data_IF_513005500798
#
_entry.id   IF_513005500798
#
_cell.length_a   1.000
_cell.length_b   1.000
_cell.length_c   1.000
_cell.angle_alpha   90.00
_cell.angle_beta   90.00
_cell.angle_gamma   90.00
#
_symmetry.space_group_name_H-M   'P 1'
#
loop_
_entity.id
_entity.type
_entity.pdbx_description
1 polymer ?
#
# COMPACT_ATOMS: atom_id res chain seq x y z
N UNK A 1 -73.38 73.07 46.85
CA UNK A 1 -73.57 72.33 45.08
C UNK A 1 -71.57 72.82 44.99
N UNK A 2 -71.29 71.94 45.44
CA UNK A 2 -70.61 71.11 44.71
C UNK A 2 -69.66 71.71 43.70
N UNK A 3 -68.35 71.14 43.80
CA UNK A 3 -67.36 69.52 43.91
C UNK A 3 -65.81 70.42 43.37
N UNK A 4 -64.85 69.55 44.40
CA UNK A 4 -63.54 69.53 43.99
C UNK A 4 -63.00 69.64 42.60
N UNK A 5 -61.31 70.02 42.66
CA UNK A 5 -61.10 70.13 41.94
C UNK A 5 -60.39 68.18 41.18
N UNK A 6 -60.08 68.41 39.68
CA UNK A 6 -59.18 67.66 39.19
C UNK A 6 -58.25 67.07 39.09
N UNK A 7 -58.14 65.65 39.41
CA UNK A 7 -56.45 65.31 39.05
C UNK A 7 -56.30 65.00 37.71
N UNK A 8 -55.16 65.76 37.19
CA UNK A 8 -54.85 64.85 36.02
C UNK A 8 -53.88 63.57 35.94
N UNK A 9 -54.11 62.64 34.99
CA UNK A 9 -53.75 61.63 34.74
C UNK A 9 -52.57 61.76 33.33
N UNK A 10 -51.16 61.67 32.93
CA UNK A 10 -50.79 61.77 31.92
C UNK A 10 -50.53 60.06 31.48
N UNK A 11 -50.99 59.72 30.11
CA UNK A 11 -50.86 58.07 29.93
C UNK A 11 -49.34 58.27 29.71
N UNK A 12 -48.70 56.76 29.95
CA UNK A 12 -47.50 56.44 29.85
C UNK A 12 -47.73 55.75 28.40
N UNK A 13 -46.72 55.72 28.01
CA UNK A 13 -46.12 55.28 26.30
C UNK A 13 -44.98 54.21 26.95
N UNK A 14 -45.64 52.97 26.68
CA UNK A 14 -44.42 51.84 26.90
C UNK A 14 -44.40 51.04 25.31
N UNK A 15 -42.56 51.83 25.66
CA UNK A 15 -42.08 51.10 24.32
C UNK A 15 -41.75 50.04 24.21
N UNK A 16 -42.39 49.30 22.92
CA UNK A 16 -41.63 47.53 23.01
C UNK A 16 -40.51 47.74 22.28
N UNK A 17 -39.33 47.46 22.87
CA UNK A 17 -38.25 47.50 22.37
C UNK A 17 -37.71 45.99 21.45
N UNK A 18 -38.11 46.32 20.48
CA UNK A 18 -37.66 44.99 19.07
C UNK A 18 -36.58 44.61 19.59
N UNK A 19 -36.03 43.38 20.26
CA UNK A 19 -34.57 42.59 20.56
C UNK A 19 -34.47 42.13 18.90
N UNK A 20 -33.54 42.63 18.05
CA UNK A 20 -33.51 41.91 16.99
C UNK A 20 -31.99 40.86 16.99
N UNK A 21 -32.45 39.80 17.30
CA UNK A 21 -31.20 38.38 17.95
C UNK A 21 -30.90 38.28 16.50
N UNK A 22 -29.14 38.83 15.66
CA UNK A 22 -28.58 38.22 14.70
C UNK A 22 -28.38 36.95 14.96
N UNK A 23 -28.83 36.02 14.14
CA UNK A 23 -28.16 34.98 14.37
C UNK A 23 -27.25 34.52 13.20
N UNK A 24 -26.23 34.94 13.32
CA UNK A 24 -24.71 34.15 12.85
C UNK A 24 -24.80 32.65 12.55
N UNK A 25 -25.27 32.17 11.42
CA UNK A 25 -24.91 31.30 10.73
C UNK A 25 -23.76 30.54 10.59
N UNK A 26 -22.51 30.48 11.56
CA UNK A 26 -21.32 29.93 10.98
C UNK A 26 -21.88 28.73 10.27
N UNK A 27 -22.27 29.04 8.99
CA UNK A 27 -22.10 27.91 8.08
C UNK A 27 -20.27 26.96 8.07
N UNK A 28 -20.55 25.76 8.29
CA UNK A 28 -19.41 25.03 8.51
C UNK A 28 -19.46 24.68 7.00
N UNK A 29 -18.38 25.24 6.45
CA UNK A 29 -17.98 24.94 4.51
C UNK A 29 -17.89 23.40 4.85
N UNK A 30 -18.33 22.49 4.94
CA UNK A 30 -17.46 20.96 4.95
C UNK A 30 -16.89 20.95 3.77
N UNK A 31 -15.86 21.27 3.51
CA UNK A 31 -14.60 20.87 2.43
C UNK A 31 -15.17 19.56 1.38
N UNK A 32 -15.60 19.74 0.38
CA UNK A 32 -16.25 18.92 -0.78
C UNK A 32 -15.64 17.59 -0.31
N UNK A 33 -16.20 16.32 -0.42
CA UNK A 33 -15.17 14.89 -0.37
C UNK A 33 -14.52 15.13 -1.52
N UNK A 34 -13.07 14.70 -1.13
CA UNK A 34 -12.25 14.67 -2.63
C UNK A 34 -12.58 13.43 -3.42
N UNK A 35 -12.55 13.67 -4.43
CA UNK A 35 -12.71 12.89 -5.89
C UNK A 35 -11.33 12.34 -6.29
N UNK A 36 -11.66 10.60 -6.24
CA UNK A 36 -10.80 10.04 -7.32
C UNK A 36 -9.23 10.60 -7.59
N UNK A 37 -10.14 11.66 -8.85
CA UNK A 37 -9.13 12.32 -10.03
C UNK A 37 -8.37 13.26 -8.82
N UNK A 38 -8.46 13.81 -7.76
CA UNK A 38 -8.40 14.62 -7.23
C UNK A 38 -6.88 13.83 -6.20
N UNK A 39 -7.49 12.63 -5.87
CA UNK A 39 -6.57 11.83 -4.69
C UNK A 39 -5.80 11.54 -5.87
N UNK A 40 -5.70 11.12 -6.85
CA UNK A 40 -4.64 10.53 -7.99
C UNK A 40 -3.87 11.59 -8.03
N UNK A 41 -4.81 12.92 -8.50
CA UNK A 41 -3.60 13.96 -8.59
C UNK A 41 -2.37 14.30 -7.71
N UNK A 42 -2.97 14.36 -6.09
CA UNK A 42 -1.82 14.61 -5.24
C UNK A 42 -0.99 13.36 -5.36
N UNK A 43 -1.10 12.26 -5.77
CA UNK A 43 -0.22 11.02 -5.33
C UNK A 43 0.37 11.28 -6.37
N UNK A 44 -0.08 11.84 -7.90
CA UNK A 44 1.19 12.38 -8.66
C UNK A 44 1.42 13.48 -8.58
N UNK A 45 1.89 14.11 -7.78
CA UNK A 45 2.28 15.52 -7.51
C UNK A 45 3.71 14.73 -6.30
N UNK A 46 2.84 13.74 -5.61
CA UNK A 46 4.39 13.29 -4.58
C UNK A 46 5.10 12.41 -5.41
N UNK A 47 4.42 11.55 -6.19
CA UNK A 47 5.88 10.90 -7.07
C UNK A 47 6.67 12.11 -8.01
N UNK A 48 6.02 13.04 -8.65
CA UNK A 48 6.88 14.19 -9.21
C UNK A 48 7.85 14.46 -8.37
N UNK A 49 7.64 14.87 -6.75
CA UNK A 49 8.21 16.07 -5.99
C UNK A 49 9.26 14.99 -5.45
N UNK A 50 8.96 13.23 -5.25
CA UNK A 50 9.95 12.66 -4.50
C UNK A 50 10.63 11.92 -4.96
N UNK A 51 10.01 10.97 -6.51
CA UNK A 51 11.01 10.63 -7.03
C UNK A 51 11.66 10.72 -7.95
N UNK A 52 11.27 12.23 -8.39
CA UNK A 52 11.81 12.86 -9.47
C UNK A 52 11.49 12.85 -10.77
N UNK A 53 10.38 12.43 -11.07
CA UNK A 53 9.42 12.05 -12.25
C UNK A 53 9.53 12.89 -13.20
N UNK A 54 9.92 12.65 -14.69
CA UNK A 54 9.97 13.28 -15.67
C UNK A 54 8.48 13.22 -15.82
N UNK A 55 7.93 14.52 -16.82
CA UNK A 55 6.60 14.64 -17.30
C UNK A 55 6.17 13.73 -18.25
N UNK A 56 7.50 12.83 -18.81
CA UNK A 56 6.74 12.00 -19.51
C UNK A 56 6.33 10.62 -19.39
N UNK A 57 7.02 10.22 -17.63
CA UNK A 57 6.51 9.24 -16.88
C UNK A 57 5.79 9.42 -16.31
N UNK A 58 5.25 10.64 -15.68
CA UNK A 58 4.39 10.89 -15.28
C UNK A 58 2.93 10.80 -15.80
N UNK A 59 3.22 11.31 -17.12
CA UNK A 59 1.75 11.28 -18.07
C UNK A 59 1.70 9.97 -18.83
N UNK A 60 2.90 8.87 -18.73
CA UNK A 60 2.41 7.26 -18.70
C UNK A 60 1.66 6.71 -17.56
N UNK A 61 2.20 7.03 -16.28
CA UNK A 61 1.57 6.67 -15.01
C UNK A 61 0.26 7.32 -15.01
N UNK A 62 -0.17 8.30 -15.12
CA UNK A 62 -1.55 9.21 -15.37
C UNK A 62 -2.67 8.25 -16.29
N UNK A 63 -2.15 7.79 -17.20
CA UNK A 63 -2.77 7.18 -18.29
C UNK A 63 -3.25 5.41 -18.03
N UNK A 64 -2.62 4.81 -17.27
CA UNK A 64 -2.54 3.74 -16.84
C UNK A 64 -3.96 3.84 -15.49
N UNK A 65 -3.73 4.80 -14.94
CA UNK A 65 -4.37 5.17 -13.47
C UNK A 65 -6.08 5.35 -14.10
N UNK A 66 -5.82 6.78 -15.55
CA UNK A 66 -7.29 7.18 -15.89
C UNK A 66 -7.60 5.61 -16.72
N UNK A 67 -7.27 4.70 -17.42
CA UNK A 67 -7.80 3.54 -18.06
C UNK A 67 -7.72 2.76 -17.00
N UNK A 68 -7.55 2.58 -15.58
CA UNK A 68 -7.74 1.88 -14.56
C UNK A 68 -9.65 2.32 -14.30
N UNK A 69 -9.36 3.52 -13.72
CA UNK A 69 -11.03 4.01 -13.23
C UNK A 69 -10.77 3.96 -12.06
N UNK A 70 -10.14 3.10 -11.56
CA UNK A 70 -10.39 2.39 -9.72
C UNK A 70 -8.78 2.58 -9.25
N UNK A 71 -7.95 2.68 -9.51
CA UNK A 71 -6.60 2.61 -9.15
C UNK A 71 -6.01 3.90 -8.29
N UNK A 72 -5.74 4.09 -7.36
CA UNK A 72 -5.63 4.84 -6.18
C UNK A 72 -5.70 4.78 -4.62
N UNK A 73 -5.78 5.30 -4.04
CA UNK A 73 -5.64 5.13 -2.25
C UNK A 73 -6.86 4.72 -1.69
N UNK A 74 -7.55 3.96 -2.35
CA UNK A 74 -9.09 3.36 -2.03
C UNK A 74 -10.14 4.69 -2.78
N UNK A 75 -11.33 3.86 -2.38
CA UNK A 75 -12.47 5.09 -2.62
C UNK A 75 -12.74 6.03 -1.62
N UNK A 76 -12.82 7.21 -2.43
CA UNK A 76 -12.75 7.97 -1.39
C UNK A 76 -14.41 8.61 -0.65
N UNK A 77 -14.65 8.03 -1.40
CA UNK A 77 -16.33 8.10 -0.75
C UNK A 77 -16.67 7.28 0.52
N UNK A 78 -15.85 6.02 0.43
CA UNK A 78 -16.51 4.67 1.45
C UNK A 78 -15.07 4.82 2.40
N UNK A 79 -13.82 4.77 2.18
CA UNK A 79 -12.53 4.46 2.70
C UNK A 79 -12.12 5.76 3.74
N UNK A 80 -12.07 4.58 5.03
CA UNK A 80 -11.81 5.55 6.44
C UNK A 80 -10.59 4.88 6.68
N UNK A 81 -9.51 5.65 6.50
CA UNK A 81 -8.03 5.53 6.83
C UNK A 81 -8.05 5.33 8.85
N UNK A 82 -7.17 4.53 9.41
CA UNK A 82 -7.53 4.37 11.17
C UNK A 82 -6.49 5.66 11.39
N UNK A 83 -5.58 5.65 10.36
CA UNK A 83 -4.51 7.10 11.23
C UNK A 83 -4.39 7.95 9.60
N UNK A 84 -4.35 8.94 10.08
CA UNK A 84 -3.83 10.54 9.22
C UNK A 84 -2.36 10.23 9.02
N UNK A 85 -1.49 10.80 7.85
CA UNK A 85 -0.51 11.21 7.38
C UNK A 85 0.47 11.55 8.73
N UNK A 86 0.05 12.93 9.11
CA UNK A 86 0.09 13.79 10.08
C UNK A 86 0.35 12.51 11.52
N UNK A 87 -0.59 11.68 11.74
CA UNK A 87 -0.20 10.77 13.29
C UNK A 87 1.06 10.11 12.53
N UNK A 88 1.13 9.48 11.21
CA UNK A 88 1.79 8.67 11.36
C UNK A 88 3.49 9.54 11.16
N UNK A 89 3.36 10.61 10.91
CA UNK A 89 4.97 11.26 10.69
C UNK A 89 4.96 11.85 12.25
N UNK A 90 4.52 11.87 13.21
CA UNK A 90 4.72 12.04 14.92
C UNK A 90 5.16 10.74 15.28
N UNK A 91 4.59 9.64 14.87
CA UNK A 91 4.73 7.92 15.59
C UNK A 91 6.06 7.78 14.78
N UNK A 92 6.36 8.21 13.65
CA UNK A 92 8.24 7.52 13.02
C UNK A 92 8.78 9.10 13.77
N UNK A 93 8.70 10.00 14.02
CA UNK A 93 9.52 10.91 14.52
C UNK A 93 10.00 10.45 16.18
N UNK A 94 8.74 10.01 16.70
CA UNK A 94 9.06 9.72 18.21
C UNK A 94 9.82 8.37 18.58
N UNK A 95 9.70 7.82 17.02
CA UNK A 95 10.23 6.13 16.83
C UNK A 95 11.98 6.41 17.17
N UNK A 96 11.96 7.86 16.77
CA UNK A 96 13.74 8.04 16.14
C UNK A 96 14.22 7.31 14.90
N UNK A 97 13.55 6.95 13.89
CA UNK A 97 14.18 6.04 13.10
C UNK A 97 14.33 6.86 11.74
N UNK A 98 15.60 7.06 11.55
CA UNK A 98 15.93 7.77 10.20
C UNK A 98 15.41 6.56 8.83
N UNK A 99 14.21 7.95 8.59
CA UNK A 99 14.17 7.60 7.12
C UNK A 99 14.79 6.84 5.94
N UNK A 100 15.47 8.03 5.69
CA UNK A 100 16.62 7.44 4.75
C UNK A 100 17.88 7.48 4.85
N UNK A 101 18.12 6.25 4.42
CA UNK A 101 19.74 5.95 4.23
C UNK A 101 20.14 6.40 3.34
N UNK A 102 20.70 7.15 3.27
CA UNK A 102 21.80 8.10 2.61
C UNK A 102 22.55 6.74 1.16
N UNK A 103 23.05 5.77 2.29
CA UNK A 103 23.71 4.43 1.83
C UNK A 103 22.91 4.08 0.78
N UNK A 104 21.45 3.45 0.91
CA UNK A 104 20.61 2.47 0.44
C UNK A 104 20.41 3.72 -1.29
N UNK A 105 20.34 4.80 -1.01
CA UNK A 105 20.18 5.82 -1.78
C UNK A 105 20.90 6.06 -2.88
N UNK A 106 22.25 5.47 -2.43
CA UNK A 106 23.64 5.62 -3.20
C UNK A 106 23.96 4.37 -3.99
N UNK A 107 23.51 3.09 -2.88
CA UNK A 107 23.81 1.73 -4.00
C UNK A 107 22.22 1.84 -5.02
N UNK A 108 21.30 2.12 -4.45
CA UNK A 108 19.76 1.62 -5.63
C UNK A 108 19.62 3.29 -6.77
N UNK A 109 20.30 4.36 -6.56
CA UNK A 109 20.14 5.21 -7.13
C UNK A 109 18.83 5.55 -7.56
N UNK A 110 17.57 5.36 -6.57
CA UNK A 110 16.16 6.31 -6.18
C UNK A 110 16.38 6.03 -4.55
N UNK A 111 15.31 7.05 -4.05
CA UNK A 111 14.88 7.46 -2.70
C UNK A 111 14.27 5.94 -2.53
N UNK A 112 14.03 5.67 -1.29
CA UNK A 112 13.33 5.02 -0.45
C UNK A 112 13.56 3.72 -0.87
N UNK A 113 14.54 3.59 -1.57
CA UNK A 113 14.48 1.73 -2.03
C UNK A 113 15.76 1.38 -1.08
N UNK A 114 15.37 -0.29 -0.54
CA UNK A 114 16.49 -1.13 0.21
C UNK A 114 17.14 -2.18 -0.54
N UNK A 115 18.68 -2.12 -0.90
CA UNK A 115 19.44 -3.11 -1.48
C UNK A 115 19.28 -4.01 -0.63
N UNK A 116 18.86 -5.43 -1.86
CA UNK A 116 18.58 -6.75 -0.92
C UNK A 116 19.93 -7.41 -1.59
N UNK A 117 20.61 -8.39 -0.34
CA UNK A 117 21.31 -9.31 0.01
C UNK A 117 20.93 -10.50 0.70
N UNK A 118 22.10 -11.18 0.45
CA UNK A 118 21.99 -12.25 2.16
C UNK A 118 23.16 -11.97 2.74
N UNK A 119 22.45 -11.45 4.01
CA UNK A 119 23.85 -10.55 4.74
C UNK A 119 24.40 -11.22 5.67
N UNK A 120 24.39 -13.48 5.43
CA UNK A 120 25.38 -14.13 6.26
C UNK A 120 26.69 -14.09 5.25
N UNK A 121 26.60 -13.84 4.17
CA UNK A 121 27.60 -14.04 2.92
C UNK A 121 27.58 -12.61 2.14
N UNK A 122 27.67 -11.56 1.95
CA UNK A 122 27.45 -10.12 1.16
C UNK A 122 26.82 -9.42 2.09
N UNK A 123 27.58 -8.27 1.99
CA UNK A 123 27.27 -6.63 2.21
C UNK A 123 26.18 -5.92 1.03
N UNK A 124 25.71 -4.81 1.36
CA UNK A 124 24.56 -4.18 0.84
C UNK A 124 25.33 -3.48 -0.35
N UNK A 125 26.40 -3.34 -0.22
CA UNK A 125 27.18 -2.91 -1.90
C UNK A 125 27.29 -3.74 -2.70
N UNK A 126 27.15 -5.27 -2.36
CA UNK A 126 26.93 -6.27 -3.38
C UNK A 126 25.54 -7.18 -3.73
N UNK A 127 24.63 -6.21 -3.78
CA UNK A 127 23.21 -6.29 -3.61
C UNK A 127 23.40 -6.26 -5.48
N UNK A 128 22.36 -7.21 -5.91
CA UNK A 128 21.99 -7.27 -7.55
C UNK A 128 20.91 -6.76 -8.05
N UNK A 129 20.07 -6.52 -6.75
CA UNK A 129 18.68 -5.80 -6.57
C UNK A 129 18.53 -4.93 -5.71
N UNK A 130 17.32 -4.15 -5.66
CA UNK A 130 16.63 -3.26 -4.53
C UNK A 130 15.31 -3.41 -4.81
N UNK A 131 14.83 -3.44 -3.63
CA UNK A 131 13.07 -3.45 -3.77
C UNK A 131 12.59 -1.58 -2.50
N UNK A 132 11.61 -1.85 -3.23
CA UNK A 132 10.71 -0.18 -2.86
C UNK A 132 10.84 -0.70 -0.92
N UNK A 133 11.04 0.49 0.00
CA UNK A 133 11.07 0.13 1.35
C UNK A 133 9.77 0.00 1.65
N UNK A 134 8.45 0.84 1.07
CA UNK A 134 7.11 0.96 1.40
C UNK A 134 6.71 0.30 0.48
N UNK A 135 5.02 0.09 0.48
CA UNK A 135 3.92 -0.20 -0.73
C UNK A 135 3.96 1.11 -1.50
N UNK A 136 3.56 0.95 -2.80
CA UNK A 136 3.98 1.86 -3.56
C UNK A 136 2.68 3.01 -3.13
N UNK A 137 3.18 4.21 -3.13
CA UNK A 137 3.90 5.12 -4.08
C UNK A 137 5.82 4.84 -3.32
N UNK A 138 5.87 4.21 -2.61
CA UNK A 138 7.12 4.07 -1.86
C UNK A 138 7.76 5.40 -1.59
N UNK A 139 6.76 5.68 -0.16
CA UNK A 139 6.92 7.02 0.10
C UNK A 139 6.48 7.03 1.41
N UNK A 140 7.32 7.33 2.69
CA UNK A 140 6.74 6.95 4.21
C UNK A 140 5.67 7.77 4.28
N UNK A 141 5.02 7.68 5.51
CA UNK A 141 3.32 8.41 5.35
C UNK A 141 2.50 8.78 4.43
N UNK A 142 2.84 7.76 3.31
CA UNK A 142 1.73 8.06 1.88
C UNK A 142 1.11 6.96 2.35
N UNK A 143 -0.49 7.11 2.15
CA UNK A 143 -0.90 5.73 2.02
C UNK A 143 -0.54 4.43 0.48
N UNK A 144 -1.19 3.46 0.49
CA UNK A 144 -0.56 2.62 -0.35
C UNK A 144 -1.85 2.58 -1.49
N UNK A 145 -1.35 2.63 -2.77
CA UNK A 145 -2.10 2.60 -4.30
C UNK A 145 -2.85 0.94 -4.03
N UNK A 146 -3.89 0.60 -3.78
CA UNK A 146 -4.79 0.25 -3.83
C UNK A 146 -5.62 -0.77 -5.21
N UNK A 147 -6.47 -1.41 -5.28
CA UNK A 147 -7.55 -1.80 -6.69
C UNK A 147 -6.89 -1.65 -7.72
N UNK A 148 -5.17 -1.71 -8.01
CA UNK A 148 -4.62 -2.11 -9.22
C UNK A 148 -4.30 -3.33 -9.76
N UNK A 149 -4.35 -3.20 -10.85
CA UNK A 149 -4.20 -4.59 -11.38
C UNK A 149 -2.57 -5.36 -11.59
N UNK A 150 -2.52 -6.44 -11.60
CA UNK A 150 -1.02 -6.92 -11.85
C UNK A 150 -0.19 -6.18 -12.72
N UNK A 151 -1.20 -6.39 -13.92
CA UNK A 151 -0.53 -5.46 -15.07
C UNK A 151 -0.37 -4.52 -15.04
N UNK A 152 -1.12 -3.28 -14.19
CA UNK A 152 -1.40 -1.83 -13.89
C UNK A 152 0.47 -1.57 -12.55
N UNK A 153 0.33 -2.71 -12.34
CA UNK A 153 1.48 -2.39 -11.18
C UNK A 153 2.67 -3.03 -11.86
N UNK A 154 3.12 -4.08 -12.71
CA UNK A 154 4.13 -3.94 -14.05
C UNK A 154 4.63 -3.16 -13.99
N UNK A 155 3.04 -2.04 -15.04
CA UNK A 155 3.68 -1.38 -15.90
C UNK A 155 4.16 0.32 -15.30
N UNK A 156 3.23 0.44 -14.07
CA UNK A 156 3.59 1.56 -13.25
C UNK A 156 5.16 1.37 -12.71
N UNK A 157 5.83 0.50 -12.56
CA UNK A 157 7.33 0.31 -12.05
C UNK A 157 7.64 -0.17 -13.09
N UNK A 158 7.46 0.03 -14.53
CA UNK A 158 8.47 0.08 -15.77
C UNK A 158 8.42 1.62 -16.43
N UNK A 159 7.67 2.19 -16.22
CA UNK A 159 7.33 3.59 -16.17
C UNK A 159 8.20 4.43 -15.21
N UNK A 160 8.59 4.11 -14.24
CA UNK A 160 9.50 4.37 -13.19
C UNK A 160 11.32 4.02 -13.36
N UNK A 161 11.24 3.03 -14.00
CA UNK A 161 12.42 2.38 -14.47
C UNK A 161 12.90 1.46 -13.38
N UNK A 162 11.65 1.06 -12.52
CA UNK A 162 12.04 -0.41 -11.96
C UNK A 162 11.34 -1.48 -12.58
N UNK A 163 11.22 -2.32 -12.00
CA UNK A 163 9.98 -3.65 -12.22
C UNK A 163 9.13 -4.34 -10.99
N UNK A 164 8.38 -5.09 -11.51
CA UNK A 164 7.84 -5.62 -11.21
C UNK A 164 9.04 -7.10 -10.18
N UNK A 165 8.55 -6.82 -8.69
CA UNK A 165 9.08 -7.78 -7.84
C UNK A 165 9.03 -9.52 -8.29
N UNK A 166 10.22 -10.22 -8.81
CA UNK A 166 10.24 -11.76 -8.20
C UNK A 166 10.00 -12.03 -7.07
N UNK A 167 8.88 -13.21 -7.02
CA UNK A 167 7.98 -13.39 -5.90
C UNK A 167 9.27 -13.67 -4.67
N UNK A 168 10.06 -14.16 -5.35
CA UNK A 168 11.56 -14.97 -4.58
C UNK A 168 12.24 -13.52 -3.64
N UNK A 169 12.29 -12.07 -4.57
CA UNK A 169 12.84 -11.02 -4.16
C UNK A 169 12.14 -10.22 -2.83
N UNK A 170 10.95 -10.63 -2.72
CA UNK A 170 9.67 -9.84 -2.10
C UNK A 170 9.69 -10.83 -0.44
N UNK A 171 9.94 -12.28 -0.81
CA UNK A 171 10.05 -13.58 0.12
C UNK A 171 11.52 -13.01 0.76
N UNK A 172 12.47 -12.47 0.09
CA UNK A 172 13.69 -12.38 0.59
C UNK A 172 13.80 -11.41 1.44
N UNK A 173 13.19 -10.23 1.05
CA UNK A 173 13.10 -8.37 1.51
C UNK A 173 12.01 -8.95 2.96
N UNK A 174 11.08 -9.45 3.17
CA UNK A 174 11.06 -10.22 3.79
C UNK A 174 11.09 -11.09 5.34
N UNK A 175 12.12 -12.05 5.27
CA UNK A 175 12.90 -12.85 5.82
C UNK A 175 14.15 -11.97 6.11
N UNK A 176 14.21 -10.77 5.24
CA UNK A 176 15.70 -10.28 5.67
C UNK A 176 16.86 -10.79 5.23
N UNK A 177 16.83 -11.46 4.47
CA UNK A 177 17.94 -12.30 3.34
C UNK A 177 17.50 -12.59 1.85
N UNK A 178 18.02 -12.10 0.90
CA UNK A 178 17.42 -12.53 -0.60
C UNK A 178 18.65 -13.20 -0.39
N UNK A 179 17.66 -14.63 -0.72
CA UNK A 179 19.11 -15.46 -1.37
C UNK A 179 19.20 -15.70 -2.84
N UNK A 180 18.90 -16.58 -3.83
CA UNK A 180 19.43 -17.37 -4.92
C UNK A 180 17.88 -17.98 -5.35
N UNK A 181 16.84 -17.55 -6.04
CA UNK A 181 15.73 -17.86 -6.72
C UNK A 181 16.18 -19.13 -6.74
N UNK A 182 14.98 -19.37 -5.81
CA UNK A 182 14.60 -20.92 -5.57
C UNK A 182 13.49 -22.13 -6.30
N UNK A 183 12.60 -21.74 -7.43
CA UNK A 183 11.93 -22.27 -8.34
C UNK A 183 12.01 -23.35 -8.90
N UNK A 184 11.32 -23.87 -8.18
CA UNK A 184 10.60 -25.55 -8.89
C UNK A 184 10.58 -25.55 -10.16
N UNK A 185 11.26 -25.21 -10.82
CA UNK A 185 10.91 -24.86 -12.62
C UNK A 185 10.87 -26.44 -13.05
N UNK A 186 11.09 -27.33 -12.38
CA UNK A 186 11.20 -29.00 -12.88
C UNK A 186 9.70 -29.35 -12.66
N UNK A 187 8.90 -28.86 -11.31
CA UNK A 187 7.54 -29.53 -11.69
C UNK A 187 6.74 -28.47 -12.12
N UNK A 188 7.29 -27.78 -12.79
CA UNK A 188 6.08 -26.98 -13.47
C UNK A 188 5.75 -27.67 -15.17
N UNK A 189 6.96 -28.31 -15.52
CA UNK A 189 7.67 -29.27 -16.75
C UNK A 189 6.17 -29.89 -17.27
N UNK A 190 5.47 -29.86 -18.30
CA UNK A 190 4.41 -30.64 -19.14
C UNK A 190 3.13 -30.43 -18.78
N UNK A 191 3.15 -29.38 -17.93
CA UNK A 191 1.49 -29.48 -17.01
C UNK A 191 0.98 -27.69 -17.50
N UNK A 192 -0.71 -27.80 -16.94
CA UNK A 192 -0.86 -26.62 -17.03
C UNK A 192 -0.65 -25.61 -15.83
N UNK A 193 -0.75 -24.22 -16.06
CA UNK A 193 -0.50 -23.11 -15.35
C UNK A 193 -0.59 -23.71 -13.35
N UNK A 194 -1.81 -23.84 -14.06
CA UNK A 194 -2.54 -23.88 -12.62
C UNK A 194 -1.97 -25.31 -11.79
N UNK A 195 -1.71 -26.04 -12.30
CA UNK A 195 -1.01 -27.14 -11.92
C UNK A 195 0.28 -27.11 -11.65
N UNK A 196 0.94 -26.62 -12.56
CA UNK A 196 2.68 -25.98 -11.85
C UNK A 196 2.37 -25.66 -10.49
N UNK A 197 1.38 -23.75 -10.75
CA UNK A 197 1.50 -23.16 -9.52
C UNK A 197 1.51 -23.79 -8.17
N UNK A 198 0.24 -24.79 -8.06
CA UNK A 198 0.15 -25.66 -6.92
C UNK A 198 1.11 -26.59 -6.33
N UNK A 199 2.02 -27.12 -7.49
CA UNK A 199 2.69 -28.21 -7.17
C UNK A 199 4.37 -27.56 -6.42
N UNK A 200 5.01 -26.12 -6.99
CA UNK A 200 5.62 -25.55 -7.29
C UNK A 200 5.47 -24.59 -5.66
N UNK A 201 4.42 -24.18 -5.16
CA UNK A 201 3.48 -23.77 -3.84
C UNK A 201 3.85 -24.80 -2.83
N UNK A 202 3.23 -26.17 -3.07
CA UNK A 202 3.11 -26.98 -1.98
C UNK A 202 4.80 -27.77 -1.79
N UNK A 203 5.38 -27.92 -2.64
CA UNK A 203 7.48 -28.10 -2.54
C UNK A 203 7.62 -26.92 -2.06
N UNK A 204 7.22 -25.63 -2.01
CA UNK A 204 8.00 -24.12 -1.57
C UNK A 204 7.60 -24.54 0.38
N UNK A 205 6.30 -24.37 0.32
CA UNK A 205 5.62 -24.22 1.53
C UNK A 205 5.95 -24.99 2.33
N UNK A 206 6.44 -26.34 2.26
CA UNK A 206 7.04 -27.39 2.81
C UNK A 206 8.28 -27.35 3.36
N UNK A 207 9.32 -26.82 2.77
CA UNK A 207 10.51 -26.57 2.62
C UNK A 207 11.09 -25.33 3.43
N UNK A 208 10.15 -24.42 3.46
CA UNK A 208 10.24 -23.08 4.16
C UNK A 208 9.71 -22.99 5.29
N UNK A 209 8.28 -24.08 5.95
CA UNK A 209 7.33 -23.95 6.86
C UNK A 209 8.21 -24.12 8.54
N UNK A 210 8.98 -25.19 8.31
CA UNK A 210 10.22 -25.23 9.56
C UNK A 210 10.60 -24.04 10.28
N UNK A 211 10.90 -23.08 9.01
CA UNK A 211 11.68 -21.55 9.52
C UNK A 211 10.82 -20.58 9.18
N UNK A 212 9.54 -20.68 9.39
CA UNK A 212 8.16 -19.91 9.04
C UNK A 212 8.93 -18.57 10.41
N UNK A 213 8.81 -17.30 9.94
CA UNK A 213 9.09 -16.18 10.66
C UNK A 213 8.30 -15.10 9.84
N UNK A 214 8.22 -13.95 10.37
CA UNK A 214 7.47 -12.88 9.51
C UNK A 214 8.77 -11.62 9.23
N UNK A 215 8.47 -10.74 8.78
CA UNK A 215 9.43 -9.39 8.90
C UNK A 215 9.86 -8.86 10.22
N UNK A 216 9.16 -9.03 10.98
CA UNK A 216 9.51 -8.06 12.50
C UNK A 216 10.33 -9.43 13.71
N UNK A 217 10.31 -11.03 13.13
CA UNK A 217 10.50 -11.88 14.09
C UNK A 217 9.99 -13.18 13.97
N UNK A 218 10.06 -14.24 14.64
CA UNK A 218 10.02 -15.35 14.48
C UNK A 218 8.73 -16.35 15.08
N UNK A 219 7.47 -15.04 15.54
CA UNK A 219 5.75 -15.09 15.19
C UNK A 219 5.29 -14.23 15.23
N UNK A 220 4.24 -13.87 14.61
CA UNK A 220 2.87 -13.25 14.36
C UNK A 220 3.08 -12.43 15.68
N UNK A 221 2.95 -11.25 15.76
CA UNK A 221 2.49 -10.86 17.07
C UNK A 221 1.46 -9.17 16.35
N UNK A 222 0.10 -9.14 17.44
CA UNK A 222 -0.44 -8.53 16.87
C UNK A 222 -0.08 -6.87 17.29
N UNK A 223 -1.20 -5.84 16.78
CA UNK A 223 -0.23 -4.47 16.74
C UNK A 223 1.17 -4.09 16.40
N UNK A 224 1.99 -5.12 16.05
CA UNK A 224 3.35 -4.89 15.42
C UNK A 224 3.61 -4.45 13.97
N UNK A 225 2.25 -4.32 13.15
CA UNK A 225 1.74 -4.16 12.10
C UNK A 225 0.86 -3.54 11.58
N UNK A 226 0.39 -2.62 10.48
CA UNK A 226 -0.37 -2.25 10.05
C UNK A 226 -1.90 -3.21 9.63
N UNK A 227 -2.22 -4.14 11.37
CA UNK A 227 -3.56 -5.11 10.54
C UNK A 227 -4.58 -4.78 11.64
N UNK A 228 -4.85 -4.22 12.29
CA UNK A 228 -5.99 -3.50 13.25
C UNK A 228 -7.51 -2.76 12.75
N UNK A 229 -7.02 -2.37 11.13
CA UNK A 229 -8.39 -2.01 10.92
C UNK A 229 -9.04 -2.06 11.09
N UNK A 230 -10.78 -2.15 9.85
CA UNK A 230 -11.95 -2.97 9.35
C UNK A 230 -12.63 -2.56 8.34
N UNK A 231 -13.11 -3.80 8.20
CA UNK A 231 -13.91 -3.62 6.72
C UNK A 231 -15.01 -2.99 6.63
N UNK A 232 -14.97 -2.08 5.25
CA UNK A 232 -16.57 -1.25 5.65
C UNK A 232 -17.70 -2.39 5.79
N UNK A 233 -18.35 -1.42 6.46
CA UNK A 233 -20.06 -2.25 6.63
C UNK A 233 -20.62 -3.00 5.15
N UNK A 234 -20.87 -4.08 5.37
CA UNK A 234 -21.44 -5.01 4.12
C UNK A 234 -20.61 -5.06 3.03
N UNK A 235 -19.19 -4.96 3.29
CA UNK A 235 -18.30 -5.45 2.15
C UNK A 235 -17.99 -7.08 1.89
N UNK A 236 -18.32 -7.32 1.15
CA UNK A 236 -18.64 -8.86 0.98
C UNK A 236 -17.00 -9.71 -0.35
N UNK A 237 -16.07 -8.88 0.06
CA UNK A 237 -14.49 -9.27 0.01
C UNK A 237 -14.49 -8.79 -1.89
N UNK A 238 -15.15 -7.79 -2.21
CA UNK A 238 -14.89 -7.28 -3.12
C UNK A 238 -16.11 -5.85 -3.86
N UNK A 239 -16.07 -5.24 -4.94
CA UNK A 239 -16.89 -3.83 -5.00
C UNK A 239 -16.38 -2.98 -4.69
N UNK A 240 -16.28 -1.75 -5.77
CA UNK A 240 -15.56 -0.64 -5.71
C UNK A 240 -16.44 0.41 -4.79
N UNK A 241 -17.49 0.32 -4.96
CA UNK A 241 -18.74 1.21 -4.51
C UNK A 241 -18.96 0.62 -2.67
N UNK A 242 -18.57 -0.39 -2.31
CA UNK A 242 -18.92 -1.23 -1.22
C UNK A 242 -17.79 -1.55 -0.28
N UNK A 243 -16.69 -1.62 -1.30
CA UNK A 243 -15.15 -2.27 0.07
C UNK A 243 -13.98 -1.05 -0.21
N UNK A 244 -14.27 -0.25 1.21
CA UNK A 244 -13.10 0.75 1.46
C UNK A 244 -11.78 0.12 1.45
N UNK A 245 -10.96 0.65 0.98
CA UNK A 245 -9.45 -0.12 1.48
C UNK A 245 -9.09 0.20 2.95
N UNK A 246 -9.53 1.00 3.79
CA UNK A 246 -9.09 1.51 5.12
C UNK A 246 -8.15 1.23 5.78
N UNK A 247 -6.90 1.59 4.59
CA UNK A 247 -5.13 1.10 4.78
C UNK A 247 -4.34 1.82 6.02
N UNK A 248 -3.35 1.98 6.44
CA UNK A 248 -2.90 2.54 6.94
C UNK A 248 -1.43 3.62 6.27
N UNK A 249 -0.81 4.63 6.40
CA UNK A 249 0.33 5.40 5.49
C UNK A 249 1.35 4.15 5.69
N UNK A 250 2.23 3.92 4.78
CA UNK A 250 3.14 2.93 4.65
C UNK A 250 4.32 3.94 5.45
N UNK A 251 4.54 2.81 6.03
CA UNK A 251 5.78 3.13 7.57
C UNK A 251 4.80 3.44 8.66
N UNK A 252 4.00 3.78 9.23
CA UNK A 252 2.81 4.40 10.11
C UNK A 252 3.11 3.08 11.30
N UNK A 253 3.90 2.26 11.20
CA UNK A 253 4.26 1.34 12.32
C UNK A 253 5.79 0.87 11.90
N UNK A 254 6.56 1.62 12.75
CA UNK A 254 7.88 1.81 12.54
C UNK A 254 8.80 0.12 12.74
N UNK A 255 8.09 -0.81 13.85
CA UNK A 255 8.78 -1.78 14.02
C UNK A 255 8.19 -3.24 13.23
N UNK A 256 7.36 -2.92 12.12
CA UNK A 256 6.86 -3.40 11.16
C UNK A 256 7.70 -3.37 9.93
N UNK A 257 9.32 -4.13 10.54
CA UNK A 257 9.87 -3.92 9.44
C UNK A 257 10.85 -5.23 9.15
N UNK A 258 11.66 -5.57 8.08
CA UNK A 258 12.43 -6.88 7.95
C UNK A 258 13.91 -6.37 8.36
N UNK A 259 14.87 -7.53 9.10
CA UNK A 259 16.18 -7.26 8.45
C UNK A 259 16.96 -6.33 7.77
N UNK A 260 16.54 -6.52 6.54
CA UNK A 260 16.74 -5.33 5.07
C UNK A 260 16.30 -4.09 5.50
N UNK A 261 15.52 -3.44 6.54
CA UNK A 261 14.75 -2.39 6.50
C UNK A 261 13.65 -1.68 5.47
N UNK A 262 12.60 -2.93 5.13
CA UNK A 262 11.80 -3.03 4.28
C UNK A 262 10.22 -2.76 5.06
N UNK A 263 9.57 -1.88 4.38
CA UNK A 263 8.24 -2.10 5.77
C UNK A 263 6.83 -2.83 5.01
N UNK A 264 6.09 -3.04 6.31
CA UNK A 264 4.61 -3.25 6.02
C UNK A 264 4.26 -4.66 5.20
N UNK A 265 5.51 -5.42 4.46
CA UNK A 265 5.58 -7.16 4.36
C UNK A 265 4.62 -7.55 4.75
N UNK A 266 4.33 -7.14 6.39
CA UNK A 266 3.25 -8.03 7.06
C UNK A 266 1.72 -7.43 7.09
N UNK A 267 0.72 -7.34 7.22
CA UNK A 267 -0.51 -6.23 7.22
C UNK A 267 -0.23 -5.12 5.95
N UNK A 268 -1.27 -4.22 6.13
CA UNK A 268 -1.55 -3.05 5.55
C UNK A 268 -2.34 -3.58 3.58
N UNK A 269 -1.58 -3.30 2.71
CA UNK A 269 -1.84 -4.48 1.81
C UNK A 269 -1.29 -5.14 1.23
N UNK A 270 -2.34 -6.19 1.16
CA UNK A 270 -1.50 -7.16 0.13
C UNK A 270 -0.85 -6.78 -1.38
N UNK A 271 -0.04 -7.94 -1.47
CA UNK A 271 0.57 -7.21 -2.85
C UNK A 271 1.01 -7.89 -4.17
N UNK A 272 1.06 -7.57 -5.21
CA UNK A 272 1.49 -8.44 -6.44
C UNK A 272 2.77 -8.67 -6.53
N UNK A 273 2.99 -9.53 -7.49
CA UNK A 273 4.34 -10.13 -7.52
C UNK A 273 4.37 -11.05 -8.91
N UNK A 274 5.57 -11.08 -9.56
CA UNK A 274 5.80 -12.11 -10.59
C UNK A 274 5.96 -13.10 -10.14
N UNK A 275 4.92 -14.60 -10.41
CA UNK A 275 5.69 -15.69 -10.10
C UNK A 275 5.87 -16.40 -11.45
N UNK A 276 7.32 -16.73 -11.66
CA UNK A 276 7.37 -17.60 -12.83
C UNK A 276 7.23 -18.85 -12.66
N UNK A 277 6.95 -19.42 -13.93
CA UNK A 277 7.19 -20.99 -14.17
C UNK A 277 8.37 -21.44 -15.21
N UNK A 278 8.79 -20.57 -15.81
CA UNK A 278 10.30 -20.76 -16.35
C UNK A 278 11.01 -19.43 -16.37
N UNK A 279 12.25 -19.81 -16.12
CA UNK A 279 13.54 -18.93 -16.19
C UNK A 279 13.56 -17.81 -17.16
N UNK A 280 12.99 -17.80 -18.12
CA UNK A 280 12.38 -16.80 -19.11
C UNK A 280 11.13 -15.80 -18.54
N UNK A 281 10.80 -16.02 -17.71
CA UNK A 281 9.26 -14.98 -17.25
C UNK A 281 9.88 -14.29 -16.05
N UNK A 282 11.21 -14.47 -15.58
CA UNK A 282 12.04 -13.53 -14.70
C UNK A 282 12.11 -12.16 -14.77
N UNK A 283 11.21 -11.43 -13.91
CA UNK A 283 11.06 -9.68 -13.99
C UNK A 283 12.71 -9.61 -13.58
N UNK A 284 13.60 -10.37 -12.68
CA UNK A 284 14.78 -9.98 -12.50
C UNK A 284 16.13 -10.44 -13.39
N UNK A 285 15.30 -10.62 -14.43
CA UNK A 285 16.82 -11.17 -15.51
C UNK A 285 15.46 -10.53 -16.65
N UNK A 286 14.99 -9.45 -16.78
CA UNK A 286 15.14 -8.71 -17.75
C UNK A 286 13.74 -8.84 -19.08
N UNK A 287 13.00 -9.62 -18.27
CA UNK A 287 11.63 -10.47 -18.84
C UNK A 287 10.17 -9.20 -19.04
N UNK A 288 9.96 -9.24 -20.56
CA UNK A 288 8.30 -8.33 -20.50
C UNK A 288 7.17 -9.55 -20.11
N UNK A 289 7.75 -11.36 -20.95
CA UNK A 289 6.99 -11.64 -20.88
C UNK A 289 6.78 -12.47 -19.43
N UNK A 290 6.31 -11.76 -18.20
CA UNK A 290 5.50 -12.17 -17.09
C UNK A 290 5.54 -13.42 -16.73
N UNK A 291 5.52 -14.27 -15.67
CA UNK A 291 4.66 -15.25 -15.54
C UNK A 291 3.28 -15.10 -14.67
N UNK A 292 3.11 -15.45 -13.59
CA UNK A 292 1.68 -15.41 -13.12
C UNK A 292 1.46 -14.97 -11.95
N UNK A 293 0.54 -14.15 -11.69
CA UNK A 293 0.13 -13.48 -10.30
C UNK A 293 0.25 -14.32 -9.05
N UNK A 294 1.08 -13.79 -8.12
CA UNK A 294 1.40 -14.33 -6.86
C UNK A 294 0.82 -13.10 -5.85
N UNK A 295 0.50 -13.22 -4.66
CA UNK A 295 -0.43 -12.01 -3.82
C UNK A 295 0.47 -12.48 -2.26
N UNK A 296 1.17 -11.56 -1.85
CA UNK A 296 1.30 -12.04 -0.68
C UNK A 296 1.72 -10.93 0.28
N UNK A 297 1.46 -11.44 1.75
CA UNK A 297 1.50 -10.00 3.05
C UNK A 297 0.31 -10.47 3.45
N UNK A 298 -0.19 -9.69 4.71
CA UNK A 298 -1.55 -9.66 4.82
C UNK A 298 -2.30 -8.76 4.67
N UNK A 299 -3.55 -8.67 5.01
CA UNK A 299 -4.24 -7.12 5.02
C UNK A 299 -4.80 -6.45 6.22
N UNK A 300 -4.94 -5.26 5.90
CA UNK A 300 -5.52 -4.39 7.26
C UNK A 300 -6.31 -4.80 8.50
N UNK A 301 -6.51 -6.52 8.36
CA UNK A 301 -7.83 -6.54 9.45
C UNK A 301 -6.89 -7.68 10.04
N UNK A 302 -5.80 -8.38 9.86
CA UNK A 302 -5.23 -9.70 10.13
C UNK A 302 -5.10 -10.04 11.83
N UNK A 303 -5.04 -8.67 12.55
CA UNK A 303 -5.09 -8.75 13.80
C UNK A 303 -6.78 -8.99 14.69
N UNK A 304 -7.28 -9.11 13.72
CA UNK A 304 -9.71 -9.24 13.92
C UNK A 304 -9.35 -10.60 13.51
N UNK A 305 -9.03 -10.90 12.13
CA UNK A 305 -8.80 -11.90 11.48
C UNK A 305 -7.89 -12.28 10.78
N UNK A 306 -7.96 -13.43 11.34
CA UNK A 306 -6.62 -14.08 10.44
C UNK A 306 -6.89 -14.94 9.20
N UNK A 307 -7.02 -14.55 7.89
CA UNK A 307 -7.59 -15.64 7.16
C UNK A 307 -6.87 -16.92 6.57
N UNK A 308 -5.48 -16.64 6.32
CA UNK A 308 -4.67 -17.76 5.81
C UNK A 308 -2.80 -17.72 7.14
N UNK A 309 -2.18 -18.54 7.01
CA UNK A 309 -1.30 -17.93 7.24
C UNK A 309 -0.60 -17.13 6.58
N UNK A 310 0.85 -16.25 6.90
CA UNK A 310 1.22 -15.23 6.43
C UNK A 310 2.85 -15.09 6.15
N UNK A 311 3.61 -15.67 6.93
CA UNK A 311 5.10 -15.92 6.70
C UNK A 311 5.86 -15.53 5.78
N UNK A 312 6.97 -15.26 5.69
CA UNK A 312 7.81 -14.25 4.25
C UNK A 312 7.43 -15.11 3.32
N UNK A 313 7.85 -16.61 3.64
CA UNK A 313 7.96 -17.57 2.48
C UNK A 313 6.79 -18.30 2.22
N UNK A 314 5.85 -18.08 2.78
CA UNK A 314 4.43 -18.49 2.69
C UNK A 314 3.60 -18.13 0.87
N UNK A 315 3.77 -19.45 0.40
CA UNK A 315 2.82 -18.95 -1.27
C UNK A 315 1.43 -19.14 -1.05
N UNK A 316 0.22 -18.37 -1.32
CA UNK A 316 -1.08 -18.40 -1.20
C UNK A 316 -1.49 -19.47 -2.11
N UNK A 317 -2.43 -19.90 -2.18
CA UNK A 317 -3.01 -20.82 -3.03
C UNK A 317 -3.22 -19.42 -4.16
N UNK A 318 -3.70 -20.48 -5.58
CA UNK A 318 -3.73 -19.72 -6.91
C UNK A 318 -4.81 -18.90 -6.79
N UNK A 319 -5.55 -18.24 -5.98
CA UNK A 319 -6.59 -17.42 -5.88
C UNK A 319 -6.76 -16.03 -6.49
N UNK A 320 -7.26 -15.97 -7.43
CA UNK A 320 -7.38 -15.03 -8.39
C UNK A 320 -6.46 -14.83 -9.64
N UNK A 321 -5.67 -16.08 -9.69
CA UNK A 321 -4.97 -16.26 -10.74
C UNK A 321 -5.09 -16.08 -12.17
N UNK A 322 -4.40 -15.04 -12.89
CA UNK A 322 -3.71 -14.62 -14.17
C UNK A 322 -2.55 -14.85 -14.38
N UNK A 323 -2.16 -14.77 -15.47
CA UNK A 323 -1.00 -14.27 -16.00
C UNK A 323 -0.92 -12.66 -15.55
N UNK A 324 0.26 -12.38 -15.21
CA UNK A 324 0.84 -10.50 -14.56
C UNK A 324 0.35 -9.73 -15.65
N UNK A 325 -0.03 -9.82 -16.91
CA UNK A 325 0.59 -8.96 -18.04
C UNK A 325 -0.81 -8.98 -18.60
N UNK A 326 -2.07 -9.78 -17.99
CA UNK A 326 -3.49 -10.01 -18.66
C UNK A 326 -4.07 -8.36 -18.57
N UNK A 327 -5.03 -8.07 -18.91
CA UNK A 327 -5.69 -7.04 -19.41
C UNK A 327 -6.69 -6.85 -18.04
N UNK A 328 -7.21 -7.99 -18.06
CA UNK A 328 -8.06 -8.23 -16.75
C UNK A 328 -7.41 -8.64 -15.65
N UNK A 329 -6.27 -9.10 -15.28
CA UNK A 329 -5.74 -9.29 -14.17
C UNK A 329 -6.15 -8.65 -12.58
N UNK A 330 -6.11 -9.62 -11.89
CA UNK A 330 -7.22 -9.30 -10.60
C UNK A 330 -6.57 -7.98 -9.78
N UNK A 331 -7.68 -7.17 -9.28
CA UNK A 331 -7.40 -5.88 -8.44
C UNK A 331 -8.36 -6.08 -7.44
N UNK A 332 -8.49 -5.71 -5.97
CA UNK A 332 -9.08 -5.96 -5.29
C UNK A 332 -9.13 -4.67 -3.65
N UNK A 333 -9.90 -4.10 -3.08
CA UNK A 333 -9.69 -2.75 -2.45
C UNK A 333 -8.36 -3.18 -1.28
N UNK A 334 -7.80 -4.23 -1.49
CA UNK A 334 -6.82 -4.53 -0.09
C UNK A 334 -5.33 -5.04 -0.82
N UNK A 335 -5.12 -4.90 -2.10
CA UNK A 335 -4.40 -5.16 -2.96
C UNK A 335 -3.26 -4.02 -3.76
N UNK A 336 -1.93 -3.77 -3.51
CA UNK A 336 -1.56 -2.93 -3.80
C UNK A 336 0.21 -3.79 -4.96
N UNK A 337 0.87 -3.16 -4.39
CA UNK A 337 2.33 -3.43 -4.61
C UNK A 337 3.35 -2.49 -4.12
N UNK A 338 4.59 -3.17 -4.58
CA UNK A 338 5.77 -2.33 -4.68
C UNK A 338 6.92 -2.74 -5.54
N UNK A 339 7.90 -2.13 -6.21
CA UNK A 339 8.61 -2.23 -7.33
C UNK A 339 10.10 -2.89 -7.07
N UNK A 340 10.67 -3.44 -7.49
CA UNK A 340 12.23 -4.08 -7.15
C UNK A 340 12.66 -3.09 -8.39
N UNK A 341 14.37 -3.24 -8.51
CA UNK A 341 14.91 -2.52 -9.49
C UNK A 341 16.29 -3.71 -9.64
N UNK A 342 16.58 -3.98 -10.67
CA UNK A 342 18.17 -5.24 -10.93
C UNK A 342 18.68 -3.60 -11.18
N UNK A 343 19.85 -3.65 -10.18
CA UNK A 343 21.45 -3.08 -10.17
C UNK A 343 22.90 -3.79 -10.89
N UNK A 344 23.19 -3.35 -10.79
CA UNK A 344 25.06 -3.95 -11.29
C UNK A 344 25.58 -3.97 -10.10
N UNK A 345 25.95 -4.77 -9.27
CA UNK A 345 27.16 -4.69 -7.83
C UNK A 345 28.05 -3.11 -7.98
N UNK A 346 28.24 -2.76 -7.41
CA UNK A 346 29.32 -2.06 -7.80
C UNK A 346 30.77 -2.07 -7.11
#
# INVERSE_FOLDING_TARGET
MNRSPSTVHRPRVALLGMLLVVLLLFASSRAPAQDLQQQNARLFQVLKEVHGLSDTQLTTIRRIFERSGVAGQGNPAITRHPMSEATCRQRRDAAGRTLLDSRFEQICGAPFMAPLYDPARESAEQARACIDQFEFPDVPCEYPVVWVRAREAALVCEAMGKRLCDAHEWEGACAGALRAPDYRFDLARGVSPGVAIKRMRDAHNREHEPQARWSYGPAYRKGVCAAASSKSPGCQGGGWSQCGSNTFPAGGFPDCRSGLDVYDLNGNAAEHMNLPLKPDEMASRGSDTLGYTEMKGSWFIFDSYRAHPDWCRWRAPYWHGSRVMDEHSHHNYHLGFRCCKSIQSR
#
